data_IF_774445994957
#
_entry.id   IF_774445994957
#
_cell.length_a   1.000
_cell.length_b   1.000
_cell.length_c   1.000
_cell.angle_alpha   90.00
_cell.angle_beta   90.00
_cell.angle_gamma   90.00
#
_symmetry.space_group_name_H-M   'P 1'
#
loop_
_entity.id
_entity.type
_entity.pdbx_description
1 polymer ?
#
# COMPACT_ATOMS: atom_id res chain seq x y z
N UNK A 1 8.41 -8.78 -1.66
CA UNK A 1 6.95 -8.79 -2.02
C UNK A 1 6.16 -8.26 -0.86
N UNK A 2 5.12 -7.63 -1.23
CA UNK A 2 4.14 -6.90 -0.50
C UNK A 2 3.30 -7.63 -0.24
N UNK A 3 2.75 -7.69 1.74
CA UNK A 3 2.21 -8.28 1.95
C UNK A 3 0.79 -7.87 2.33
N UNK A 4 -0.11 -8.61 3.38
CA UNK A 4 -1.28 -7.99 3.63
C UNK A 4 -1.00 -7.21 5.13
N UNK A 5 -1.88 -5.87 4.97
CA UNK A 5 -1.58 -5.15 6.46
C UNK A 5 -0.30 -4.23 6.51
N UNK A 6 0.80 -4.71 5.61
CA UNK A 6 1.57 -4.17 5.11
C UNK A 6 1.16 -2.23 4.66
N UNK A 7 2.52 -1.53 4.92
CA UNK A 7 2.59 -0.17 4.48
C UNK A 7 2.64 0.39 3.21
N UNK A 8 1.95 0.93 2.97
CA UNK A 8 2.59 1.10 1.14
C UNK A 8 2.41 3.04 0.81
N UNK A 9 2.65 3.27 -0.58
CA UNK A 9 2.65 4.68 -0.85
C UNK A 9 2.20 4.54 -2.34
N UNK A 10 1.68 5.24 -2.91
CA UNK A 10 0.94 5.44 -4.34
C UNK A 10 2.09 6.12 -5.06
N UNK A 11 3.10 5.88 -6.09
CA UNK A 11 3.47 6.67 -6.50
C UNK A 11 3.50 7.65 -7.69
N UNK A 12 1.94 7.48 -7.60
CA UNK A 12 1.29 8.96 -8.81
C UNK A 12 1.42 9.99 -7.80
N UNK A 13 0.49 9.46 -6.51
CA UNK A 13 -0.05 11.13 -5.78
C UNK A 13 0.55 11.05 -4.37
N UNK A 14 1.31 10.24 -3.95
CA UNK A 14 2.17 9.93 -2.96
C UNK A 14 1.32 9.58 -1.81
N UNK A 15 0.36 9.30 -2.13
CA UNK A 15 -0.80 8.83 -0.88
C UNK A 15 -0.49 7.53 -0.07
N UNK A 16 -0.86 7.98 1.31
CA UNK A 16 -0.10 6.44 1.84
C UNK A 16 -1.80 5.65 2.24
N UNK A 17 -1.05 4.30 2.49
CA UNK A 17 -2.10 3.49 2.78
C UNK A 17 -1.88 1.88 3.06
N UNK A 18 -3.01 1.06 3.64
CA UNK A 18 -2.29 -0.27 4.30
C UNK A 18 -3.04 -1.00 3.14
N UNK A 19 -2.34 -1.90 2.85
CA UNK A 19 -2.86 -2.93 1.64
C UNK A 19 -3.85 -4.00 2.64
N UNK A 20 -5.65 -4.13 1.83
CA UNK A 20 -5.59 -5.28 3.11
C UNK A 20 -6.01 -6.32 2.14
N UNK A 21 -5.55 -6.25 0.67
CA UNK A 21 -5.29 -7.68 -0.18
C UNK A 21 -4.27 -7.77 -0.85
N UNK A 22 -4.03 -8.53 -1.54
CA UNK A 22 -3.02 -9.12 -2.27
C UNK A 22 -3.00 -9.98 -3.06
N UNK A 23 -2.97 -9.70 -4.88
CA UNK A 23 -3.18 -11.09 -5.53
C UNK A 23 -1.62 -11.45 -6.42
N UNK A 24 -1.96 -12.08 -7.04
CA UNK A 24 -0.54 -12.04 -8.31
C UNK A 24 -0.59 -10.29 -9.05
N UNK A 25 -1.39 -9.92 -9.35
CA UNK A 25 -1.01 -8.69 -10.19
C UNK A 25 -1.27 -7.54 -9.49
N UNK A 26 -1.62 -7.18 -8.14
CA UNK A 26 -1.91 -6.00 -7.78
C UNK A 26 -2.39 -5.88 -5.99
N UNK A 27 -3.02 -5.40 -5.51
CA UNK A 27 -3.11 -5.10 -4.46
C UNK A 27 -4.32 -4.14 -4.08
N UNK A 28 -4.98 -4.25 -2.79
CA UNK A 28 -5.96 -3.64 -2.48
C UNK A 28 -5.66 -2.56 -1.58
N UNK A 29 -5.49 -1.27 -1.56
CA UNK A 29 -5.11 -0.19 -0.52
C UNK A 29 -6.23 0.47 0.12
N UNK A 30 -6.11 0.22 0.88
CA UNK A 30 -7.14 1.40 1.73
C UNK A 30 -6.50 2.90 2.45
N UNK A 31 -6.54 3.52 1.99
CA UNK A 31 -5.88 4.56 2.10
C UNK A 31 -6.20 5.50 3.50
N UNK A 32 -4.99 6.18 3.81
CA UNK A 32 -5.32 6.85 5.26
C UNK A 32 -5.94 8.00 5.28
N UNK A 33 -6.67 8.72 6.24
CA UNK A 33 -7.92 9.62 6.53
C UNK A 33 -8.86 9.36 5.93
N UNK A 34 -9.09 8.74 4.54
CA UNK A 34 -10.74 8.69 4.20
C UNK A 34 -11.10 7.33 4.59
N UNK A 35 -10.16 6.20 4.41
CA UNK A 35 -10.40 4.93 4.90
C UNK A 35 -11.10 3.82 3.48
N UNK A 36 -10.76 5.06 2.26
CA UNK A 36 -11.49 4.42 1.01
C UNK A 36 -10.51 3.52 0.63
N UNK A 37 -10.97 2.75 -0.45
CA UNK A 37 -10.45 1.13 -0.52
C UNK A 37 -10.46 1.43 -2.04
N UNK A 38 -9.02 1.19 -2.82
CA UNK A 38 -8.91 1.07 -4.27
C UNK A 38 -7.64 -0.12 -4.49
N UNK A 39 -8.00 -0.85 -5.59
CA UNK A 39 -7.22 -1.89 -6.33
C UNK A 39 -6.02 -1.09 -7.17
N UNK A 40 -5.17 -1.55 -6.94
CA UNK A 40 -3.86 -0.96 -7.84
C UNK A 40 -2.51 -2.11 -7.96
N UNK A 41 -2.16 -1.87 -9.69
CA UNK A 41 -1.13 -2.65 -9.65
C UNK A 41 0.09 -2.22 -8.88
N UNK A 42 0.93 -3.81 -8.76
CA UNK A 42 1.83 -3.43 -7.65
C UNK A 42 2.92 -2.76 -8.27
N UNK A 43 2.93 -2.63 -9.44
CA UNK A 43 4.21 -0.92 -10.01
C UNK A 43 3.50 0.50 -9.98
N UNK A 44 2.16 0.64 -9.39
CA UNK A 44 1.65 2.15 -8.94
C UNK A 44 2.26 2.01 -7.32
N UNK A 45 2.19 1.43 -6.63
CA UNK A 45 2.85 1.01 -5.21
C UNK A 45 4.40 1.03 -4.97
N UNK A 46 3.99 1.42 -3.22
CA UNK A 46 5.79 1.33 -2.90
C UNK A 46 5.56 0.73 -1.60
N UNK A 47 6.68 -0.30 -1.61
CA UNK A 47 6.67 -0.58 -0.06
C UNK A 47 7.05 0.53 0.83
N UNK A 48 6.49 0.95 1.82
CA UNK A 48 6.83 1.91 3.08
C UNK A 48 7.90 1.36 4.07
N UNK A 49 9.14 1.74 4.03
CA UNK A 49 10.26 1.13 4.99
C UNK A 49 10.11 1.49 6.17
N UNK A 50 9.78 1.25 7.55
CA UNK A 50 10.29 2.24 8.74
C UNK A 50 11.35 1.36 9.59
N UNK A 51 12.12 2.32 9.58
CA UNK A 51 13.64 2.37 10.84
C UNK A 51 12.89 1.65 12.28
N UNK A 52 12.60 0.70 12.95
CA UNK A 52 12.29 0.91 13.98
C UNK A 52 13.49 1.28 15.14
N UNK A 53 13.56 1.20 15.26
CA UNK A 53 14.83 1.12 16.30
C UNK A 53 14.99 1.72 16.43
N UNK A 54 15.04 1.41 16.82
CA UNK A 54 14.91 1.65 17.40
C UNK A 54 14.94 1.19 17.92
#
# INVERSE_FOLDING_TARGET
MIQIYERVQVTEDGRTGTVLEADVLGVVVQYDGTGEEEWLFYEQVEQLEFDEYE
#
